data_IF_184166999477
#
_entry.id   IF_184166999477
#
_cell.length_a   1.000
_cell.length_b   1.000
_cell.length_c   1.000
_cell.angle_alpha   90.00
_cell.angle_beta   90.00
_cell.angle_gamma   90.00
#
_symmetry.space_group_name_H-M   'P 1'
#
loop_
_entity.id
_entity.type
_entity.pdbx_description
1 polymer ?
#
# COMPACT_ATOMS: atom_id res chain seq x y z
N UNK A 1 24.46 -11.23 -8.94
CA UNK A 1 24.57 -10.44 -7.25
C UNK A 1 24.61 -11.15 -6.61
N UNK A 2 25.21 -10.75 -5.41
CA UNK A 2 25.69 -11.80 -3.76
C UNK A 2 24.03 -11.50 -3.17
N UNK A 3 23.76 -12.64 -3.06
CA UNK A 3 22.26 -12.77 -2.11
C UNK A 3 22.41 -12.11 -0.44
N UNK A 4 21.75 -11.08 -0.26
CA UNK A 4 22.17 -10.82 0.80
C UNK A 4 21.59 -11.81 2.37
N UNK A 5 22.49 -11.88 3.32
CA UNK A 5 22.72 -12.89 3.90
C UNK A 5 21.07 -12.17 4.71
N UNK A 6 19.88 -14.07 5.01
CA UNK A 6 18.73 -13.81 5.80
C UNK A 6 19.64 -13.70 7.26
N UNK A 7 18.86 -12.49 7.68
CA UNK A 7 19.11 -12.15 9.50
C UNK A 7 18.11 -12.75 9.72
N UNK A 8 17.80 -13.12 11.05
CA UNK A 8 16.94 -13.66 11.86
C UNK A 8 15.95 -12.46 12.37
N UNK A 9 14.53 -12.31 11.68
CA UNK A 9 13.52 -11.47 11.98
C UNK A 9 13.19 -10.77 13.50
N UNK A 10 13.39 -12.30 13.90
CA UNK A 10 13.27 -12.49 15.94
C UNK A 10 14.03 -11.45 17.14
N UNK A 11 15.10 -10.92 15.94
CA UNK A 11 16.85 -10.16 16.59
C UNK A 11 15.84 -9.00 17.16
N UNK A 12 15.25 -8.23 16.11
CA UNK A 12 15.10 -6.86 16.53
C UNK A 12 13.73 -6.95 17.83
N UNK A 13 13.13 -8.22 18.22
CA UNK A 13 11.83 -8.03 18.85
C UNK A 13 12.87 -9.09 20.24
N UNK A 14 14.02 -10.15 20.77
CA UNK A 14 14.09 -10.49 21.47
C UNK A 14 15.60 -9.51 22.02
N UNK A 15 15.17 -7.80 22.56
CA UNK A 15 16.08 -7.13 23.12
C UNK A 15 15.57 -7.21 24.36
N UNK A 16 16.72 -6.46 25.16
CA UNK A 16 16.27 -6.40 26.87
C UNK A 16 15.85 -4.87 27.02
N UNK A 17 15.51 -4.42 26.36
CA UNK A 17 14.78 -2.45 26.61
C UNK A 17 13.40 -2.44 25.77
N UNK A 18 12.70 -1.75 25.96
CA UNK A 18 11.50 -1.33 25.35
C UNK A 18 12.21 -0.79 23.95
N UNK A 19 11.25 -1.03 22.85
CA UNK A 19 11.61 -0.29 21.40
C UNK A 19 11.69 1.13 21.86
N UNK A 20 12.72 2.02 21.32
CA UNK A 20 12.62 3.38 21.19
C UNK A 20 11.48 4.16 20.82
N UNK A 21 10.45 3.31 19.42
CA UNK A 21 9.36 4.13 19.31
C UNK A 21 8.17 3.71 20.04
N UNK A 22 8.57 3.86 21.32
CA UNK A 22 7.30 2.99 22.49
C UNK A 22 7.73 4.36 23.46
N UNK A 23 7.12 5.82 23.34
CA UNK A 23 7.71 6.46 24.28
C UNK A 23 6.32 6.76 25.47
N UNK A 24 5.11 6.36 25.40
CA UNK A 24 4.24 6.63 26.47
C UNK A 24 4.29 5.56 27.79
N UNK A 25 3.62 6.19 28.87
CA UNK A 25 4.29 6.08 30.10
C UNK A 25 2.41 5.20 30.63
N UNK A 26 2.71 4.17 30.57
CA UNK A 26 1.18 4.05 30.98
C UNK A 26 1.73 2.13 31.85
N UNK A 27 0.80 1.99 32.67
CA UNK A 27 1.27 0.62 33.57
C UNK A 27 0.76 -0.18 32.30
N UNK A 28 0.20 -0.64 31.32
CA UNK A 28 -0.33 -1.65 30.68
C UNK A 28 1.56 -1.68 29.45
N UNK A 29 2.79 -0.76 29.33
CA UNK A 29 3.70 -0.60 28.30
C UNK A 29 4.09 -2.55 28.88
N UNK A 30 4.39 -2.60 30.11
CA UNK A 30 5.18 -3.98 30.28
C UNK A 30 4.19 -5.41 29.34
N UNK A 31 2.82 -5.12 29.72
CA UNK A 31 2.32 -6.04 29.14
C UNK A 31 2.08 -6.05 27.50
N UNK A 32 2.35 -4.71 26.62
CA UNK A 32 2.77 -4.28 25.30
C UNK A 32 3.50 -5.34 24.56
N UNK A 33 5.05 -5.09 25.27
CA UNK A 33 5.42 -5.60 25.08
C UNK A 33 5.94 -6.90 24.90
N UNK A 34 5.72 -7.69 26.33
CA UNK A 34 5.60 -9.07 26.42
C UNK A 34 4.79 -9.62 24.99
N UNK A 35 3.17 -9.10 25.12
CA UNK A 35 2.57 -9.62 23.73
C UNK A 35 3.48 -9.31 22.10
N UNK A 36 3.86 -7.93 21.77
CA UNK A 36 4.99 -7.95 20.86
C UNK A 36 6.09 -9.07 20.65
N UNK A 37 6.69 -9.48 21.70
CA UNK A 37 7.66 -10.27 21.86
C UNK A 37 6.99 -11.73 21.28
N UNK A 38 5.49 -12.32 22.20
CA UNK A 38 4.89 -13.34 21.80
C UNK A 38 4.51 -13.50 20.83
N UNK A 39 3.58 -11.78 20.29
CA UNK A 39 3.59 -12.31 18.37
C UNK A 39 4.98 -12.40 17.54
N UNK A 40 5.41 -11.67 18.02
CA UNK A 40 7.22 -12.52 16.98
C UNK A 40 7.52 -13.74 17.21
N UNK A 41 7.32 -14.29 17.79
CA UNK A 41 8.04 -15.95 18.13
C UNK A 41 6.67 -16.56 17.60
N UNK A 42 5.50 -16.35 18.06
CA UNK A 42 4.37 -16.81 17.03
C UNK A 42 4.45 -16.72 15.62
N UNK A 43 4.67 -15.78 15.07
CA UNK A 43 5.48 -15.38 13.44
C UNK A 43 6.50 -16.42 12.99
N UNK A 44 7.35 -16.22 13.57
CA UNK A 44 8.70 -16.26 13.23
C UNK A 44 9.39 -17.58 14.48
N UNK A 45 8.94 -18.37 14.66
CA UNK A 45 9.75 -19.31 15.64
C UNK A 45 10.60 -20.09 14.87
N UNK A 46 9.89 -20.57 13.63
CA UNK A 46 10.62 -21.44 12.63
C UNK A 46 12.35 -21.22 12.62
N UNK A 47 12.72 -19.68 12.77
CA UNK A 47 13.51 -19.52 12.50
C UNK A 47 14.30 -19.81 13.95
N UNK A 48 14.24 -20.69 14.60
CA UNK A 48 14.79 -20.92 16.01
C UNK A 48 15.24 -22.59 15.76
N UNK A 49 14.60 -22.88 14.53
CA UNK A 49 14.83 -24.28 14.36
C UNK A 49 15.25 -24.97 13.16
N UNK A 50 16.04 -25.95 13.11
CA UNK A 50 16.37 -26.04 10.95
C UNK A 50 14.89 -27.02 10.65
N UNK A 51 14.51 -26.76 9.45
CA UNK A 51 13.40 -27.81 8.80
C UNK A 51 11.96 -27.46 9.98
N UNK A 52 11.52 -26.40 10.60
CA UNK A 52 10.63 -25.59 11.04
C UNK A 52 9.45 -25.29 10.21
N UNK A 53 8.24 -25.71 9.86
CA UNK A 53 7.40 -25.38 9.03
C UNK A 53 7.37 -24.16 9.03
N UNK A 54 7.12 -23.57 7.71
CA UNK A 54 7.11 -21.90 7.61
C UNK A 54 5.26 -21.33 8.11
N UNK A 55 4.65 -21.45 9.55
CA UNK A 55 3.62 -21.33 9.61
C UNK A 55 3.81 -20.83 11.21
N UNK A 56 2.49 -19.62 11.05
CA UNK A 56 2.69 -19.08 12.41
C UNK A 56 2.02 -20.69 13.82
N UNK A 57 2.63 -20.32 14.88
CA UNK A 57 1.61 -20.69 16.47
C UNK A 57 0.48 -20.61 16.37
N UNK A 58 -0.11 -19.22 16.55
CA UNK A 58 -0.81 -18.59 17.06
C UNK A 58 -1.46 -17.68 16.18
N UNK A 59 -2.64 -17.85 15.20
CA UNK A 59 -3.51 -16.95 14.14
C UNK A 59 -2.87 -15.66 14.70
N UNK A 60 -2.31 -14.85 13.51
CA UNK A 60 -2.26 -13.39 14.15
C UNK A 60 -3.75 -13.02 14.73
N UNK A 61 -5.09 -12.76 14.66
CA UNK A 61 -6.25 -12.49 14.77
C UNK A 61 -6.37 -12.76 16.28
N UNK A 62 -5.67 -13.72 17.13
CA UNK A 62 -5.99 -13.73 18.27
C UNK A 62 -5.21 -12.74 19.13
N UNK A 63 -4.21 -12.13 18.86
CA UNK A 63 -3.62 -10.97 19.21
C UNK A 63 -4.58 -9.84 18.89
N UNK A 64 -5.89 -9.34 18.52
CA UNK A 64 -6.24 -8.40 18.11
C UNK A 64 -7.04 -7.95 19.42
N UNK A 65 -6.85 -6.62 20.16
CA UNK A 65 -7.32 -6.31 21.08
C UNK A 65 -8.56 -5.50 20.64
N UNK A 66 -9.37 -5.78 20.96
CA UNK A 66 -11.02 -5.20 20.87
C UNK A 66 -11.80 -3.85 22.13
N UNK A 67 -10.56 -4.05 22.65
CA UNK A 67 -10.91 -2.54 23.74
C UNK A 67 -10.19 -1.41 23.12
N UNK A 68 -8.89 -1.83 23.19
CA UNK A 68 -7.88 -0.94 22.00
C UNK A 68 -8.24 -0.58 20.64
N UNK A 69 -8.75 -1.29 19.93
CA UNK A 69 -9.11 -1.24 19.01
C UNK A 69 -10.76 0.04 18.79
N UNK A 70 -11.56 -0.23 19.97
CA UNK A 70 -12.42 0.46 20.39
C UNK A 70 -12.39 1.93 20.48
N UNK A 71 -10.85 2.08 21.46
CA UNK A 71 -10.44 3.32 21.75
C UNK A 71 -9.87 3.57 20.54
N UNK A 72 -9.12 3.05 19.60
CA UNK A 72 -8.55 3.44 18.35
C UNK A 72 -9.85 4.72 17.52
N UNK A 73 -10.90 3.38 17.23
CA UNK A 73 -11.45 3.60 16.03
C UNK A 73 -12.40 5.25 16.62
N UNK A 74 -12.66 5.48 18.27
CA UNK A 74 -13.01 6.25 18.55
C UNK A 74 -12.71 7.58 18.40
N UNK A 75 -11.09 7.63 18.34
CA UNK A 75 -9.92 8.80 18.02
C UNK A 75 -10.05 9.03 16.16
N UNK A 76 -10.46 7.77 15.79
CA UNK A 76 -10.06 7.43 14.13
C UNK A 76 -11.51 8.25 12.89
N UNK A 77 -12.70 7.94 13.99
CA UNK A 77 -13.84 8.52 13.25
C UNK A 77 -14.38 10.03 13.75
N UNK A 78 -13.55 10.51 14.94
CA UNK A 78 -13.52 12.12 15.10
C UNK A 78 -13.21 12.74 13.69
N UNK A 79 -14.32 13.49 12.88
CA UNK A 79 -13.60 14.70 12.18
C UNK A 79 -12.69 15.94 12.82
N UNK A 80 -12.93 16.04 13.73
CA UNK A 80 -12.10 17.29 14.48
C UNK A 80 -10.78 16.69 15.16
N UNK A 81 -10.98 15.65 15.20
CA UNK A 81 -9.49 14.79 15.22
C UNK A 81 -8.41 14.82 13.65
N UNK A 82 -9.16 14.24 13.07
CA UNK A 82 -8.74 13.85 11.42
C UNK A 82 -8.28 15.65 11.31
N UNK A 83 -9.31 16.34 11.05
CA UNK A 83 -8.75 17.45 10.38
C UNK A 83 -7.48 18.84 11.35
N UNK A 84 -7.89 18.34 12.71
CA UNK A 84 -7.09 18.82 13.65
C UNK A 84 -5.15 18.25 13.44
N UNK A 85 -5.22 16.73 13.09
CA UNK A 85 -4.14 15.96 13.04
C UNK A 85 -4.23 16.18 14.64
N UNK A 86 -4.59 16.08 15.81
CA UNK A 86 -4.53 15.83 16.94
C UNK A 86 -4.38 14.25 17.12
N UNK A 87 -3.82 13.29 16.46
CA UNK A 87 -3.87 12.32 16.72
C UNK A 87 -2.87 11.71 17.94
N UNK A 88 -3.80 10.74 18.75
CA UNK A 88 -2.68 10.33 19.84
C UNK A 88 -1.77 9.88 19.74
N UNK A 89 -0.15 10.34 20.23
CA UNK A 89 1.27 9.63 20.03
C UNK A 89 0.62 8.11 20.30
N UNK A 90 0.00 7.52 21.30
CA UNK A 90 -0.03 6.41 21.68
C UNK A 90 0.00 5.50 20.27
N UNK A 91 -1.44 6.40 19.72
CA UNK A 91 -2.46 5.50 18.84
C UNK A 91 -1.01 5.00 17.74
N UNK A 92 -0.15 6.03 16.69
CA UNK A 92 0.63 6.07 16.30
C UNK A 92 1.97 5.04 16.57
N UNK A 93 2.30 5.22 17.73
CA UNK A 93 3.01 4.23 17.96
C UNK A 93 2.93 2.77 18.11
N UNK A 94 1.41 2.68 18.53
CA UNK A 94 1.20 1.24 18.89
C UNK A 94 0.79 0.90 17.22
N UNK A 95 0.12 1.59 16.45
CA UNK A 95 0.25 1.34 14.93
C UNK A 95 1.08 0.75 14.46
N UNK A 96 3.05 1.62 14.48
CA UNK A 96 4.64 1.22 13.83
C UNK A 96 4.44 -0.08 14.72
N UNK A 97 4.45 -0.18 15.96
CA UNK A 97 5.58 -1.06 16.92
C UNK A 97 4.54 -2.24 17.25
N UNK A 98 3.60 -2.36 17.35
CA UNK A 98 2.48 -3.50 17.70
C UNK A 98 0.94 -3.48 16.59
N UNK A 99 1.29 -3.41 15.34
CA UNK A 99 0.20 -3.32 14.53
C UNK A 99 -1.02 -4.01 14.57
N UNK A 100 -0.41 -5.68 14.95
CA UNK A 100 -1.13 -7.31 15.26
C UNK A 100 -2.42 -6.73 16.42
N UNK A 101 -2.50 -5.58 17.63
CA UNK A 101 -3.75 -5.34 18.22
C UNK A 101 -4.42 -5.21 17.70
N UNK A 102 -4.35 -4.31 16.08
CA UNK A 102 -5.86 -3.70 15.16
C UNK A 102 -5.91 -4.48 14.32
N UNK A 103 -7.31 -4.64 14.20
CA UNK A 103 -7.62 -5.82 12.70
C UNK A 103 -7.28 -4.78 11.44
N UNK A 104 -7.84 -4.99 10.16
CA UNK A 104 -7.01 -3.69 9.04
C UNK A 104 -7.58 -2.70 8.84
N UNK A 105 -8.76 -2.89 8.90
CA UNK A 105 -9.71 -1.62 8.66
C UNK A 105 -8.99 -0.80 9.23
N UNK A 106 -8.98 -0.96 10.82
CA UNK A 106 -8.37 0.38 12.12
C UNK A 106 -7.01 0.40 11.57
N UNK A 107 -6.18 -0.30 10.62
CA UNK A 107 -4.86 -0.51 10.42
C UNK A 107 -4.52 1.03 9.14
N UNK A 108 -5.36 0.37 8.29
CA UNK A 108 -5.99 1.15 6.83
C UNK A 108 -6.24 2.74 7.58
N UNK A 109 -7.36 2.53 8.15
CA UNK A 109 -7.79 4.35 8.71
C UNK A 109 -6.43 4.98 9.22
N UNK A 110 -5.79 4.42 10.19
CA UNK A 110 -4.53 5.12 11.22
C UNK A 110 -3.57 5.32 9.73
N UNK A 111 -3.01 4.56 9.24
CA UNK A 111 -2.46 4.83 7.99
C UNK A 111 -2.88 5.85 7.10
N UNK A 112 -3.98 6.10 6.52
CA UNK A 112 -4.81 7.18 5.76
C UNK A 112 -4.94 8.54 6.52
N UNK A 113 -5.37 8.39 7.73
CA UNK A 113 -5.10 9.84 8.65
C UNK A 113 -3.41 10.43 9.06
N UNK A 114 -2.54 9.56 9.46
CA UNK A 114 -1.41 9.54 9.59
C UNK A 114 -0.42 10.00 8.18
N UNK A 115 -0.82 9.51 6.72
CA UNK A 115 0.37 9.31 5.60
C UNK A 115 -0.66 10.37 5.01
N UNK A 116 -1.54 10.98 4.56
CA UNK A 116 -2.03 11.65 3.32
C UNK A 116 -2.26 12.79 4.13
N UNK A 117 -2.65 13.69 3.45
CA UNK A 117 -3.24 15.01 3.94
C UNK A 117 -4.78 14.52 4.53
N UNK A 118 -5.40 15.86 5.34
CA UNK A 118 -6.29 15.37 5.81
C UNK A 118 -7.69 15.89 5.09
N UNK A 119 -7.64 16.18 3.98
CA UNK A 119 -8.68 16.08 3.06
C UNK A 119 -9.38 14.67 2.49
N UNK A 120 -7.88 14.09 2.05
CA UNK A 120 -8.44 12.46 1.70
C UNK A 120 -8.35 11.38 3.19
N UNK A 121 -7.99 11.88 4.51
CA UNK A 121 -8.18 11.01 5.68
C UNK A 121 -10.00 11.27 5.57
N UNK A 122 -10.33 12.45 5.48
CA UNK A 122 -11.65 12.93 6.22
C UNK A 122 -12.59 11.87 4.97
N UNK A 123 -12.14 12.27 3.59
CA UNK A 123 -12.84 11.23 2.16
C UNK A 123 -13.26 10.07 2.94
N UNK A 124 -11.88 9.35 3.44
CA UNK A 124 -11.97 7.48 3.63
C UNK A 124 -12.86 7.88 4.50
N UNK A 125 -12.77 8.84 5.48
CA UNK A 125 -13.67 8.70 7.08
C UNK A 125 -15.56 8.37 6.25
N UNK A 126 -15.40 9.54 5.57
CA UNK A 126 -17.18 10.12 4.84
C UNK A 126 -17.14 8.73 3.89
N UNK A 127 -16.48 7.77 3.52
CA UNK A 127 -16.81 6.68 2.47
C UNK A 127 -17.00 5.28 3.50
N UNK A 128 -16.38 5.55 4.67
CA UNK A 128 -16.51 4.63 5.31
C UNK A 128 -17.59 4.27 6.43
N UNK A 129 -17.78 5.68 6.80
CA UNK A 129 -18.87 6.05 7.73
C UNK A 129 -20.69 6.97 6.97
N UNK A 130 -20.94 6.56 6.27
CA UNK A 130 -22.06 7.27 5.31
C UNK A 130 -23.27 8.00 6.52
N UNK A 131 -23.35 7.69 7.70
CA UNK A 131 -24.38 8.71 8.68
C UNK A 131 -23.84 9.42 9.10
N UNK A 132 -22.45 10.13 9.17
CA UNK A 132 -21.88 11.03 9.49
C UNK A 132 -21.83 12.35 8.27
N UNK A 133 -22.16 11.54 6.86
CA UNK A 133 -22.24 12.31 5.85
C UNK A 133 -24.07 12.64 5.58
N UNK A 134 -24.99 12.06 6.65
CA UNK A 134 -26.48 12.40 6.55
C UNK A 134 -26.74 13.76 7.63
N UNK A 135 -25.92 13.96 8.59
CA UNK A 135 -25.95 15.30 9.59
C UNK A 135 -26.49 16.35 8.81
N UNK A 136 -27.71 16.85 8.74
CA UNK A 136 -27.76 17.77 7.93
C UNK A 136 -28.17 19.14 8.81
N UNK A 137 -27.01 19.26 9.73
CA UNK A 137 -26.46 20.18 10.44
C UNK A 137 -25.65 21.23 9.69
N UNK A 138 -25.60 23.04 10.08
CA UNK A 138 -25.10 23.41 9.02
C UNK A 138 -23.97 23.58 8.82
N UNK A 139 -22.74 22.61 9.72
CA UNK A 139 -21.59 21.82 9.61
C UNK A 139 -20.36 21.57 8.59
N UNK A 140 -21.37 21.22 7.27
CA UNK A 140 -20.70 20.93 6.03
C UNK A 140 -19.94 22.16 5.52
N UNK A 141 -19.29 22.70 6.27
CA UNK A 141 -18.09 23.57 5.96
C UNK A 141 -16.37 22.61 5.53
N UNK A 142 -16.61 21.36 6.28
CA UNK A 142 -15.67 20.56 6.19
C UNK A 142 -15.93 19.11 5.20
N UNK A 143 -16.45 19.33 4.11
CA UNK A 143 -16.06 18.69 2.87
C UNK A 143 -15.12 18.55 2.58
N UNK A 144 -14.05 17.56 2.20
CA UNK A 144 -12.87 17.48 1.45
C UNK A 144 -12.98 18.43 0.00
N UNK A 145 -12.12 19.32 -0.15
CA UNK A 145 -11.82 19.80 -1.45
C UNK A 145 -10.81 19.05 -2.35
N UNK A 146 -10.86 18.02 -2.60
CA UNK A 146 -9.83 17.75 -4.04
C UNK A 146 -9.87 17.75 -5.03
N UNK A 147 -8.85 18.61 -5.89
CA UNK A 147 -8.76 18.92 -7.07
C UNK A 147 -8.75 17.66 -7.89
N UNK A 148 -9.36 17.72 -9.16
CA UNK A 148 -9.60 16.66 -9.78
C UNK A 148 -8.75 17.13 -11.09
N UNK A 149 -7.72 16.49 -11.81
CA UNK A 149 -7.21 16.32 -12.91
C UNK A 149 -7.30 15.39 -14.25
N UNK A 150 -8.38 15.68 -15.16
CA UNK A 150 -8.92 14.68 -15.89
C UNK A 150 -7.80 14.62 -16.69
N UNK A 151 -7.45 13.24 -17.51
CA UNK A 151 -6.68 12.84 -18.81
C UNK A 151 -7.37 11.46 -19.74
N UNK A 152 -7.23 12.37 -20.80
CA UNK A 152 -7.77 11.41 -21.60
C UNK A 152 -6.53 10.61 -21.89
N UNK A 153 -6.66 8.98 -22.47
CA UNK A 153 -5.86 7.79 -22.90
C UNK A 153 -6.34 7.27 -24.24
N UNK A 154 -5.20 6.84 -24.78
CA UNK A 154 -5.29 5.55 -25.78
C UNK A 154 -5.34 4.30 -25.89
N UNK A 155 -5.69 3.40 -25.71
CA UNK A 155 -5.71 1.82 -24.96
C UNK A 155 -4.65 0.89 -26.22
N UNK A 156 -3.86 1.71 -27.15
CA UNK A 156 -3.15 0.93 -27.64
C UNK A 156 -1.40 1.30 -26.97
N UNK A 157 -1.33 2.82 -26.99
CA UNK A 157 -0.25 3.17 -26.30
C UNK A 157 -0.21 3.26 -24.83
N UNK A 158 -1.19 2.49 -24.23
CA UNK A 158 -1.33 2.61 -22.66
C UNK A 158 -0.05 2.79 -22.35
N UNK A 159 1.17 1.91 -22.06
CA UNK A 159 1.90 1.97 -21.30
C UNK A 159 2.76 3.72 -21.74
N UNK A 160 2.81 4.06 -22.71
CA UNK A 160 3.58 5.58 -22.69
C UNK A 160 3.51 6.37 -22.20
N UNK A 161 1.35 6.37 -23.07
CA UNK A 161 0.82 7.67 -21.96
C UNK A 161 0.56 6.94 -20.47
N UNK A 162 0.99 6.47 -19.88
CA UNK A 162 0.67 6.26 -18.55
C UNK A 162 2.24 6.94 -17.78
N UNK A 163 3.45 6.92 -18.07
CA UNK A 163 4.61 7.48 -18.36
C UNK A 163 3.95 8.81 -18.40
N UNK A 164 3.75 9.26 -19.41
CA UNK A 164 3.41 10.70 -19.40
C UNK A 164 2.74 10.93 -18.42
N UNK A 165 1.61 10.75 -18.27
CA UNK A 165 0.68 11.05 -17.08
C UNK A 165 1.60 11.45 -15.90
N UNK A 166 2.18 10.00 -15.30
CA UNK A 166 2.47 10.00 -14.60
C UNK A 166 3.90 10.96 -13.87
N UNK A 167 4.95 11.50 -15.16
CA UNK A 167 5.32 12.47 -15.06
C UNK A 167 4.89 13.70 -15.12
N UNK A 168 3.68 14.15 -15.84
CA UNK A 168 2.86 15.33 -15.49
C UNK A 168 2.26 15.58 -13.80
N UNK A 169 2.05 14.49 -13.54
CA UNK A 169 0.86 14.45 -12.13
C UNK A 169 1.57 13.66 -11.32
N UNK A 170 2.48 12.91 -11.12
CA UNK A 170 2.99 12.07 -10.19
C UNK A 170 3.33 12.68 -8.49
N UNK A 171 3.46 14.01 -9.31
CA UNK A 171 4.03 14.81 -7.86
C UNK A 171 2.68 15.54 -7.43
N UNK A 172 1.86 15.85 -8.19
CA UNK A 172 0.67 16.57 -7.63
C UNK A 172 -0.35 15.67 -6.86
N UNK A 173 -0.62 16.56 -6.32
CA UNK A 173 -2.04 16.21 -5.13
C UNK A 173 -3.53 15.78 -5.95
N UNK A 174 -3.46 16.20 -6.79
CA UNK A 174 -4.33 16.13 -7.47
C UNK A 174 -5.14 14.89 -7.76
N UNK A 175 -6.30 14.72 -7.78
CA UNK A 175 -6.88 12.97 -8.10
C UNK A 175 -7.35 12.91 -9.48
N UNK A 176 -6.49 11.92 -10.21
CA UNK A 176 -6.27 11.55 -11.08
C UNK A 176 -7.98 10.97 -11.55
N UNK A 177 -8.23 11.47 -12.99
CA UNK A 177 -9.65 11.02 -13.39
C UNK A 177 -9.19 10.68 -15.07
N UNK A 178 -9.74 9.30 -15.20
CA UNK A 178 -9.00 8.57 -16.64
C UNK A 178 -10.48 8.98 -17.54
N UNK A 179 -10.40 8.86 -18.71
CA UNK A 179 -11.03 8.88 -20.33
C UNK A 179 -10.34 8.11 -20.90
N UNK A 180 -10.90 7.00 -21.39
CA UNK A 180 -10.35 6.23 -22.76
C UNK A 180 -10.72 7.15 -24.23
N UNK A 181 -9.85 7.43 -24.91
CA UNK A 181 -10.39 8.36 -25.99
C UNK A 181 -11.40 7.13 -26.53
N UNK A 182 -12.37 7.65 -27.62
CA UNK A 182 -13.83 7.50 -28.26
C UNK A 182 -14.43 6.46 -27.26
N UNK A 183 -14.20 6.49 -26.08
CA UNK A 183 -15.26 5.87 -24.97
C UNK A 183 -16.42 6.91 -24.22
N UNK A 184 -17.27 6.64 -23.91
CA UNK A 184 -18.65 7.57 -22.92
C UNK A 184 -18.11 7.62 -21.33
N UNK A 185 -17.41 6.68 -21.08
CA UNK A 185 -16.96 6.76 -19.81
C UNK A 185 -16.26 7.17 -19.03
N UNK A 186 -16.26 8.45 -17.69
CA UNK A 186 -15.49 9.03 -17.23
C UNK A 186 -15.76 8.60 -15.37
N UNK A 187 -14.57 8.85 -15.06
CA UNK A 187 -14.55 8.32 -13.29
C UNK A 187 -14.27 7.29 -12.75
N UNK A 188 -14.22 6.91 -11.68
CA UNK A 188 -13.96 6.04 -10.72
C UNK A 188 -13.54 4.47 -11.34
N UNK A 189 -14.73 4.23 -12.32
CA UNK A 189 -14.74 2.85 -12.90
C UNK A 189 -13.50 2.82 -13.92
N UNK A 190 -13.27 3.64 -14.89
CA UNK A 190 -11.83 3.57 -15.82
C UNK A 190 -10.98 4.25 -15.32
N UNK A 191 -10.80 4.85 -14.44
CA UNK A 191 -9.03 5.55 -13.49
C UNK A 191 -8.86 3.56 -12.93
N UNK A 192 -10.01 2.95 -12.51
CA UNK A 192 -9.10 1.80 -11.94
C UNK A 192 -9.07 1.00 -12.92
N UNK A 193 -9.55 0.76 -14.06
CA UNK A 193 -9.14 0.03 -15.19
C UNK A 193 -7.65 0.33 -15.67
N UNK A 194 -7.84 1.80 -15.51
CA UNK A 194 -6.13 2.39 -16.22
C UNK A 194 -5.46 1.77 -15.17
N UNK A 195 -5.37 1.70 -13.69
CA UNK A 195 -4.41 1.41 -12.81
C UNK A 195 -4.15 -0.52 -13.37
N UNK A 196 -5.49 -0.83 -13.07
CA UNK A 196 -5.29 -2.42 -13.68
C UNK A 196 -4.65 -3.17 -14.80
N UNK A 197 -4.55 -2.17 -15.78
CA UNK A 197 -4.43 -2.33 -17.31
C UNK A 197 -2.84 -2.10 -17.25
N UNK A 198 -2.21 -1.06 -16.97
CA UNK A 198 -0.77 0.05 -16.47
C UNK A 198 -0.18 -1.47 -15.53
N UNK A 199 -0.72 -1.99 -14.46
CA UNK A 199 -0.24 -2.99 -13.81
C UNK A 199 0.35 -4.13 -14.62
N UNK A 200 -0.83 -4.63 -15.69
CA UNK A 200 -0.33 -5.90 -16.50
C UNK A 200 0.61 -5.22 -17.53
N UNK A 201 0.69 -4.02 -18.10
CA UNK A 201 1.64 -3.45 -18.97
C UNK A 201 3.01 -3.50 -18.25
N UNK A 202 2.89 -3.32 -17.15
CA UNK A 202 4.77 -3.55 -16.16
C UNK A 202 4.79 -4.98 -16.27
N UNK A 203 4.08 -6.03 -16.57
CA UNK A 203 4.89 -7.47 -16.37
C UNK A 203 4.90 -7.92 -17.76
N UNK A 204 4.57 -7.15 -18.86
CA UNK A 204 5.22 -7.31 -19.79
C UNK A 204 6.86 -8.14 -20.09
N UNK A 205 7.16 -9.15 -20.60
CA UNK A 205 8.49 -10.14 -20.63
C UNK A 205 9.60 -9.08 -21.54
N UNK A 206 8.89 -8.57 -22.19
CA UNK A 206 10.14 -7.84 -23.61
C UNK A 206 10.43 -6.21 -22.24
N UNK A 207 9.75 -5.87 -21.21
CA UNK A 207 10.42 -5.30 -20.30
C UNK A 207 11.81 -5.55 -19.86
N UNK A 208 11.44 -6.76 -19.30
CA UNK A 208 12.69 -7.40 -18.26
C UNK A 208 12.91 -6.91 -17.28
N UNK A 209 11.70 -6.65 -16.55
CA UNK A 209 11.84 -6.11 -14.85
C UNK A 209 11.80 -7.06 -14.47
N UNK A 210 11.19 -8.36 -14.48
CA UNK A 210 10.82 -9.13 -13.34
C UNK A 210 11.13 -10.94 -13.47
N UNK A 211 11.17 -11.48 -12.72
CA UNK A 211 11.83 -13.05 -12.71
C UNK A 211 10.28 -13.70 -12.40
N UNK A 212 10.39 -14.73 -13.49
CA UNK A 212 9.38 -15.77 -13.57
C UNK A 212 9.78 -16.56 -15.14
N UNK A 213 8.37 -16.65 -15.00
CA UNK A 213 7.84 -18.12 -16.65
C UNK A 213 6.81 -16.81 -17.66
N UNK A 214 7.54 -16.95 -18.99
CA UNK A 214 6.79 -16.12 -20.00
C UNK A 214 5.30 -16.37 -19.98
N UNK A 215 4.52 -15.79 -20.28
CA UNK A 215 3.07 -16.94 -20.09
C UNK A 215 2.53 -15.69 -21.26
N UNK A 216 1.14 -16.44 -22.02
CA UNK A 216 0.51 -15.31 -22.75
C UNK A 216 -0.70 -15.25 -22.09
N UNK A 217 -1.52 -14.10 -21.81
CA UNK A 217 -3.15 -14.38 -21.41
C UNK A 217 -3.76 -15.73 -22.28
N UNK A 218 -4.82 -15.73 -21.63
CA UNK A 218 -5.79 -16.60 -21.76
C UNK A 218 -6.98 -16.15 -22.90
N UNK A 219 -7.01 -14.43 -22.87
CA UNK A 219 -8.11 -13.91 -23.46
C UNK A 219 -7.62 -12.89 -23.68
N UNK A 220 -6.54 -12.47 -24.16
CA UNK A 220 -6.06 -11.15 -24.90
C UNK A 220 -6.73 -10.32 -25.52
N UNK A 221 -7.22 -9.21 -25.52
CA UNK A 221 -7.43 -8.10 -25.57
C UNK A 221 -6.95 -7.18 -27.21
N UNK A 222 -6.93 -6.99 -28.15
CA UNK A 222 -6.65 -5.50 -29.35
C UNK A 222 -4.80 -5.78 -28.88
N UNK A 223 -4.32 -5.18 -28.55
CA UNK A 223 -2.88 -5.22 -28.64
C UNK A 223 -2.04 -6.10 -27.76
N UNK A 224 -3.11 -7.24 -26.84
CA UNK A 224 -2.26 -8.18 -26.17
C UNK A 224 -2.00 -9.81 -26.75
N UNK A 225 -2.59 -9.60 -27.80
CA UNK A 225 -2.53 -10.77 -28.88
C UNK A 225 -0.94 -10.47 -29.23
N UNK A 226 -0.52 -12.21 -28.77
CA UNK A 226 0.72 -12.78 -28.93
C UNK A 226 2.09 -11.72 -28.16
N UNK A 227 1.38 -11.09 -27.02
CA UNK A 227 2.30 -10.38 -26.40
C UNK A 227 2.22 -11.43 -25.06
N UNK A 228 3.70 -11.55 -24.31
CA UNK A 228 3.71 -12.20 -23.30
C UNK A 228 4.23 -11.79 -21.72
N UNK A 229 4.12 -11.85 -21.10
CA UNK A 229 3.96 -11.46 -19.26
C UNK A 229 4.55 -12.26 -18.48
N UNK A 230 5.37 -11.57 -17.33
CA UNK A 230 5.63 -12.68 -16.84
C UNK A 230 4.80 -13.46 -15.52
N UNK A 231 5.21 -14.38 -15.32
CA UNK A 231 4.23 -14.99 -14.23
C UNK A 231 5.04 -15.53 -13.05
N UNK A 232 4.28 -15.65 -11.63
CA UNK A 232 5.24 -16.03 -10.52
C UNK A 232 4.20 -16.37 -9.56
N UNK A 233 3.72 -17.46 -8.82
CA UNK A 233 3.18 -17.96 -7.91
C UNK A 233 4.13 -17.43 -6.27
N UNK A 234 5.10 -16.63 -6.57
CA UNK A 234 5.69 -16.37 -5.32
C UNK A 234 5.50 -14.84 -5.11
N UNK A 235 5.01 -14.19 -5.80
CA UNK A 235 5.17 -12.60 -6.80
C UNK A 235 6.14 -12.56 -7.10
N UNK A 236 6.40 -10.92 -7.48
CA UNK A 236 6.80 -10.46 -8.94
C UNK A 236 8.56 -9.97 -8.34
N UNK A 237 9.40 -10.32 -8.47
CA UNK A 237 10.82 -9.75 -8.11
C UNK A 237 11.64 -9.31 -9.26
N UNK A 238 12.38 -8.16 -9.16
CA UNK A 238 12.87 -7.66 -10.18
C UNK A 238 14.08 -8.73 -10.46
N UNK A 239 14.07 -8.44 -11.80
CA UNK A 239 14.90 -9.31 -12.31
C UNK A 239 16.61 -8.91 -12.46
N UNK A 240 17.82 -9.40 -11.42
CA UNK A 240 18.85 -9.48 -11.48
C UNK A 240 19.58 -9.16 -12.56
N UNK A 241 20.21 -7.75 -13.45
CA UNK A 241 21.84 -7.66 -14.10
C UNK A 241 22.32 -9.06 -14.28
N UNK A 242 22.76 -9.78 -15.19
CA UNK A 242 24.38 -10.53 -15.59
C UNK A 242 25.52 -9.39 -15.34
N UNK A 243 26.48 -9.74 -15.29
CA UNK A 243 27.51 -9.32 -14.84
C UNK A 243 28.57 -8.47 -16.12
N UNK A 244 27.63 -9.20 -17.62
CA UNK A 244 28.00 -8.74 -18.47
C UNK A 244 26.87 -7.88 -19.68
N UNK A 245 25.37 -7.27 -18.88
CA UNK A 245 24.55 -6.60 -19.14
C UNK A 245 25.04 -5.03 -19.42
N UNK A 246 24.16 -4.71 -20.70
CA UNK A 246 24.89 -3.78 -21.64
C UNK A 246 24.58 -2.50 -20.57
N UNK A 247 24.60 -1.47 -20.19
CA UNK A 247 24.69 -0.36 -19.61
C UNK A 247 23.28 0.25 -19.69
N UNK A 248 23.02 0.75 -21.38
CA UNK A 248 22.02 1.47 -21.92
C UNK A 248 21.19 0.54 -21.64
N UNK A 249 20.63 -0.76 -21.71
CA UNK A 249 19.58 -2.18 -20.91
C UNK A 249 19.23 -1.48 -19.88
N UNK A 250 21.05 -1.61 -18.94
CA UNK A 250 20.05 -1.56 -17.23
C UNK A 250 20.00 -0.10 -17.07
N UNK A 251 19.86 1.48 -17.70
CA UNK A 251 19.39 2.35 -17.41
C UNK A 251 18.24 2.33 -18.22
N UNK A 252 18.02 1.25 -19.50
CA UNK A 252 16.75 1.58 -19.29
C UNK A 252 15.64 1.38 -18.32
N UNK A 253 16.16 0.02 -18.48
CA UNK A 253 15.18 -0.76 -17.02
C UNK A 253 14.90 0.09 -16.00
N UNK A 254 15.88 0.76 -15.35
CA UNK A 254 16.48 1.63 -14.14
C UNK A 254 14.97 2.41 -13.97
N UNK A 255 14.89 3.48 -15.26
CA UNK A 255 14.29 4.06 -15.44
C UNK A 255 12.74 4.25 -15.60
N UNK A 256 11.99 2.51 -15.51
CA UNK A 256 10.74 2.09 -15.28
C UNK A 256 10.13 1.91 -13.29
N UNK A 257 11.32 1.89 -13.07
CA UNK A 257 11.14 1.50 -11.65
C UNK A 257 10.54 2.76 -11.00
N UNK A 258 11.36 3.68 -10.94
CA UNK A 258 10.56 4.93 -10.04
C UNK A 258 8.96 5.31 -10.66
N UNK A 259 8.57 5.12 -12.31
CA UNK A 259 7.43 5.45 -12.80
C UNK A 259 6.50 4.10 -12.31
N UNK A 260 6.90 2.71 -11.76
CA UNK A 260 5.93 2.07 -11.34
C UNK A 260 5.70 2.40 -9.37
N UNK A 261 7.34 3.23 -9.11
CA UNK A 261 6.91 3.52 -7.87
C UNK A 261 5.67 4.78 -8.02
N UNK A 262 5.72 5.45 -8.82
CA UNK A 262 4.53 6.57 -9.21
C UNK A 262 3.10 6.27 -9.38
N UNK A 263 3.20 4.89 -9.83
CA UNK A 263 1.92 4.83 -10.01
C UNK A 263 1.22 4.22 -9.26
N UNK A 264 1.94 3.35 -7.98
CA UNK A 264 1.73 2.62 -7.09
C UNK A 264 1.27 3.53 -6.18
N UNK A 265 2.08 4.87 -5.85
CA UNK A 265 1.69 6.05 -4.97
C UNK A 265 0.07 6.55 -5.29
N UNK A 266 0.70 6.99 -6.91
CA UNK A 266 -0.65 8.00 -6.93
C UNK A 266 -2.00 7.13 -7.07
N UNK A 267 -2.11 5.44 -7.40
CA UNK A 267 -3.25 4.70 -7.02
C UNK A 267 -3.22 4.85 -5.49
N UNK A 268 -2.78 4.99 -4.48
CA UNK A 268 -3.22 5.17 -3.19
C UNK A 268 -3.61 6.60 -2.62
N UNK A 269 -3.38 7.80 -3.75
CA UNK A 269 -4.11 8.90 -3.67
C UNK A 269 -5.09 8.51 -4.19
N UNK A 270 -5.51 8.00 -5.33
CA UNK A 270 -6.46 8.02 -5.74
C UNK A 270 -7.86 7.45 -5.32
N UNK A 271 -7.68 7.07 -4.15
CA UNK A 271 -8.75 5.76 -3.62
C UNK A 271 -8.84 6.45 -1.89
#
# INVERSE_FOLDING_TARGET
>A
GICPFVSNPLEVYLISSAPESITFEDPSVDVVILLRVLHAISRYWYYLYDNASCNEIIPTSEFINSKLTAKANRQLQDPLVIMTGNIPTWLTELGKSCPFFFPFDTRQMLFYVTAFDRDRAMQRLLDTNPEINQSDSQDSRVAPRLDRKKRTVNREELLKQAESVMQDLGSSRAMLEIQYENEVGTGLGPTLEFYALVSQELQRADLGLWRGEEVTLANPKGSQEGTKYIHNIQGLFALPFGRTAKPAHIAKVKMKFPFSGEINGKSNHGF
#
